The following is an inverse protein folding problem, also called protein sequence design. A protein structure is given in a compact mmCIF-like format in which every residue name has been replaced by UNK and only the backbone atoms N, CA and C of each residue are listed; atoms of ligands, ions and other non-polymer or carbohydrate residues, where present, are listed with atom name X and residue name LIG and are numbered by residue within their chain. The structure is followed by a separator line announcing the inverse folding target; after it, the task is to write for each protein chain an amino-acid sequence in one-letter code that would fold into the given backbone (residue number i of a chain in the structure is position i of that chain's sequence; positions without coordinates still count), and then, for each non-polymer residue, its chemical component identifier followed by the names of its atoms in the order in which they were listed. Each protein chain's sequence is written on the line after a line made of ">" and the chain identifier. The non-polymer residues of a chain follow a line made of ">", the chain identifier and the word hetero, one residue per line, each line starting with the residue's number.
data_IF_994248566654
#
_entry.id   IF_994248566654
#
_cell.length_a   1.000
_cell.length_b   1.000
_cell.length_c   1.000
_cell.angle_alpha   90.00
_cell.angle_beta   90.00
_cell.angle_gamma   90.00
#
_symmetry.space_group_name_H-M   'P 1'
#
loop_
_entity.id
_entity.type
_entity.pdbx_description
1 polymer ?
#
# COMPACT_ATOMS: atom_id res chain seq x y z
N UNK A 1 3.15 -22.98 -8.84
CA UNK A 1 4.18 -22.24 -9.10
C UNK A 1 3.20 -22.66 -10.55
N UNK A 2 2.86 -21.87 -11.43
CA UNK A 2 1.83 -22.76 -12.67
C UNK A 2 2.95 -21.93 -13.79
N UNK A 3 3.48 -22.76 -14.83
CA UNK A 3 4.10 -22.53 -15.93
C UNK A 3 2.68 -22.51 -17.26
N UNK A 4 2.94 -21.11 -18.20
CA UNK A 4 1.93 -21.37 -18.85
C UNK A 4 2.62 -20.45 -20.22
N UNK A 5 2.32 -20.82 -21.89
CA UNK A 5 3.35 -20.83 -23.04
C UNK A 5 1.46 -19.25 -23.13
N UNK A 6 2.69 -18.33 -23.90
CA UNK A 6 2.01 -17.27 -24.41
C UNK A 6 1.03 -17.03 -25.87
N UNK A 7 0.02 -17.96 -25.31
CA UNK A 7 -1.09 -17.89 -26.16
C UNK A 7 -1.69 -17.08 -25.40
N UNK A 8 -2.69 -16.61 -26.23
CA UNK A 8 -3.78 -14.93 -25.74
C UNK A 8 -4.65 -15.45 -24.45
N UNK A 9 -5.32 -16.95 -25.20
CA UNK A 9 -6.01 -17.42 -23.59
C UNK A 9 -5.19 -18.18 -22.67
N UNK A 10 -4.48 -18.58 -22.27
CA UNK A 10 -3.11 -18.20 -20.94
C UNK A 10 -3.06 -17.47 -20.85
N UNK A 11 -2.52 -15.95 -21.62
CA UNK A 11 -2.66 -14.80 -20.99
C UNK A 11 -3.85 -14.12 -20.41
N UNK A 12 -4.86 -14.34 -20.82
CA UNK A 12 -5.94 -14.04 -20.13
C UNK A 12 -6.72 -14.96 -19.11
N UNK A 13 -5.85 -16.00 -19.01
CA UNK A 13 -6.18 -17.05 -17.68
C UNK A 13 -5.29 -16.45 -16.81
N UNK A 14 -3.99 -16.13 -16.70
CA UNK A 14 -3.05 -15.91 -15.76
C UNK A 14 -3.49 -14.26 -15.23
N UNK A 15 -4.22 -13.47 -16.21
CA UNK A 15 -4.59 -12.40 -15.67
C UNK A 15 -5.79 -12.24 -14.75
N UNK A 16 -6.72 -13.24 -15.07
CA UNK A 16 -7.88 -13.29 -14.15
C UNK A 16 -7.37 -14.17 -13.03
N UNK A 17 -6.94 -15.09 -13.08
CA UNK A 17 -6.04 -15.50 -11.56
C UNK A 17 -5.31 -14.62 -10.77
N UNK A 18 -4.64 -13.40 -10.97
CA UNK A 18 -3.80 -12.34 -10.46
C UNK A 18 -4.66 -11.37 -10.05
N UNK A 19 -6.29 -11.42 -11.16
CA UNK A 19 -7.01 -10.18 -10.24
C UNK A 19 -8.00 -10.56 -9.04
N UNK A 20 -8.04 -12.10 -9.12
CA UNK A 20 -9.03 -12.79 -7.99
C UNK A 20 -8.02 -12.65 -6.82
N UNK A 21 -6.56 -13.02 -6.79
CA UNK A 21 -5.79 -12.92 -6.12
C UNK A 21 -5.78 -11.74 -5.34
N UNK A 22 -5.63 -10.42 -6.11
CA UNK A 22 -5.21 -9.12 -5.66
C UNK A 22 -6.61 -8.77 -4.96
N UNK A 23 -7.94 -8.89 -5.02
CA UNK A 23 -9.18 -9.47 -4.71
C UNK A 23 -8.98 -9.89 -3.47
N UNK A 24 -8.82 -10.99 -3.19
CA UNK A 24 -8.89 -12.32 -1.90
C UNK A 24 -7.74 -11.64 -1.02
N UNK A 25 -6.56 -10.69 -1.61
CA UNK A 25 -5.16 -10.30 -0.56
C UNK A 25 -6.16 -9.05 0.01
N UNK A 26 -7.46 -8.74 -0.30
CA UNK A 26 -7.70 -7.05 -0.46
C UNK A 26 -6.63 -5.74 -0.47
N UNK A 27 -6.32 -5.99 -2.03
CA UNK A 27 -5.78 -4.89 -2.81
C UNK A 27 -7.06 -3.85 -3.33
N UNK A 28 -6.77 -2.52 -2.83
CA UNK A 28 -8.28 -1.33 -3.28
C UNK A 28 -8.52 -1.95 -4.47
N UNK A 29 -9.64 -1.56 -5.52
CA UNK A 29 -10.39 -2.50 -6.84
C UNK A 29 -9.31 -1.66 -8.00
N UNK A 30 -9.21 0.01 -7.62
CA UNK A 30 -8.65 0.69 -8.22
C UNK A 30 -6.94 0.37 -8.87
N UNK A 31 -6.31 -0.22 -7.70
CA UNK A 31 -4.65 -1.00 -7.74
C UNK A 31 -4.54 -2.10 -7.82
N UNK A 32 -5.81 -3.16 -7.98
CA UNK A 32 -5.61 -4.51 -8.49
C UNK A 32 -6.29 -4.09 -9.96
N UNK A 33 -7.03 -3.04 -10.41
CA UNK A 33 -7.34 -3.16 -11.83
C UNK A 33 -5.99 -2.58 -12.59
N UNK A 34 -5.12 -1.97 -12.15
CA UNK A 34 -3.91 -1.10 -12.52
C UNK A 34 -3.02 -1.76 -12.75
N UNK A 35 -2.82 -3.08 -11.86
CA UNK A 35 -1.78 -4.01 -11.68
C UNK A 35 -1.75 -4.80 -12.75
N UNK A 36 -3.14 -5.25 -12.98
CA UNK A 36 -3.98 -6.47 -13.87
C UNK A 36 -3.23 -5.72 -14.89
N UNK A 37 -3.71 -4.60 -15.65
CA UNK A 37 -3.57 -3.95 -16.98
C UNK A 37 -1.87 -4.38 -17.28
N UNK A 38 -1.46 -3.52 -16.45
CA UNK A 38 0.29 -3.37 -16.80
C UNK A 38 0.42 -4.79 -16.55
N UNK A 39 0.23 -5.82 -16.01
CA UNK A 39 0.59 -7.20 -15.80
C UNK A 39 0.43 -7.87 -17.51
N UNK A 40 -0.52 -7.56 -17.81
CA UNK A 40 -1.15 -8.39 -19.24
C UNK A 40 -0.51 -7.62 -20.33
N UNK A 41 -0.28 -6.31 -20.19
CA UNK A 41 0.44 -5.36 -21.21
C UNK A 41 2.17 -5.71 -21.25
N UNK A 42 2.73 -6.53 -20.07
CA UNK A 42 4.21 -6.87 -19.96
C UNK A 42 4.14 -8.08 -20.66
N UNK A 43 3.08 -8.98 -20.39
CA UNK A 43 3.32 -10.15 -20.99
C UNK A 43 2.60 -10.35 -22.64
N UNK A 44 1.87 -9.58 -23.14
CA UNK A 44 1.69 -9.16 -24.62
C UNK A 44 3.12 -8.66 -25.19
N UNK A 45 4.57 -7.67 -24.36
CA UNK A 45 5.15 -6.98 -24.77
C UNK A 45 6.26 -8.25 -24.80
N UNK A 46 6.46 -9.27 -23.88
CA UNK A 46 6.81 -10.51 -24.41
C UNK A 46 6.92 -11.71 -25.05
N UNK A 47 5.51 -11.64 -25.62
CA UNK A 47 4.54 -12.43 -26.30
C UNK A 47 5.75 -12.24 -28.14
N UNK A 48 5.30 -10.52 -28.01
CA UNK A 48 5.99 -9.88 -29.23
C UNK A 48 7.26 -10.14 -29.39
N UNK A 49 8.48 -10.60 -28.28
CA UNK A 49 9.60 -10.89 -28.50
C UNK A 49 10.41 -12.17 -28.36
N UNK A 50 9.15 -12.66 -27.72
CA UNK A 50 9.75 -14.44 -27.63
C UNK A 50 9.02 -15.35 -28.30
N UNK A 51 7.70 -14.64 -28.92
CA UNK A 51 7.16 -15.49 -29.91
C UNK A 51 5.64 -16.69 -28.94
N UNK A 52 5.02 -17.11 -29.11
CA UNK A 52 3.44 -17.61 -28.44
C UNK A 52 4.07 -19.18 -28.15
N UNK A 53 5.54 -19.64 -28.63
CA UNK A 53 5.85 -20.76 -28.25
C UNK A 53 6.49 -20.70 -26.78
N UNK A 54 7.57 -19.61 -26.14
CA UNK A 54 7.79 -19.45 -25.16
C UNK A 54 7.22 -19.17 -24.01
N UNK A 55 7.77 -19.73 -22.87
CA UNK A 55 6.93 -20.08 -21.48
C UNK A 55 7.17 -18.65 -20.48
N UNK A 56 6.25 -18.27 -19.98
CA UNK A 56 6.04 -18.06 -18.81
C UNK A 56 5.98 -18.58 -17.43
N UNK A 57 6.18 -17.73 -16.25
CA UNK A 57 5.87 -18.23 -14.77
C UNK A 57 5.37 -17.04 -14.00
N UNK A 58 4.05 -17.53 -13.48
CA UNK A 58 3.82 -16.55 -12.32
C UNK A 58 3.71 -17.26 -11.38
N UNK A 59 4.11 -15.93 -10.11
CA UNK A 59 4.35 -16.48 -8.54
C UNK A 59 3.26 -15.22 -8.08
N UNK A 60 2.49 -15.77 -7.51
CA UNK A 60 1.76 -14.87 -5.93
C UNK A 60 2.15 -15.17 -5.00
N UNK A 61 3.13 -14.09 -4.18
CA UNK A 61 3.46 -14.34 -3.08
C UNK A 61 2.33 -13.48 -1.92
N UNK A 62 1.78 -13.99 -0.92
CA UNK A 62 1.28 -12.98 0.43
C UNK A 62 2.19 -12.90 1.46
N UNK A 63 3.10 -11.80 1.92
CA UNK A 63 3.33 -11.86 2.78
C UNK A 63 2.25 -10.84 4.10
N UNK A 64 2.72 -10.54 5.22
CA UNK A 64 2.17 -9.77 6.14
C UNK A 64 2.02 -8.64 6.03
N UNK A 65 3.68 -7.97 5.70
CA UNK A 65 3.16 -6.30 5.29
C UNK A 65 3.15 -6.45 3.81
N UNK A 66 3.48 -7.28 2.56
CA UNK A 66 3.46 -6.61 1.38
C UNK A 66 2.78 -7.81 0.82
N UNK A 67 2.45 -7.57 -0.42
CA UNK A 67 1.90 -8.55 -1.74
C UNK A 67 2.68 -8.52 -2.71
N UNK A 68 3.41 -9.40 -3.40
CA UNK A 68 4.06 -9.83 -4.71
C UNK A 68 3.45 -10.29 -5.41
N UNK A 69 3.45 -9.79 -6.79
CA UNK A 69 3.24 -10.64 -8.16
C UNK A 69 4.30 -10.62 -8.80
N UNK A 70 5.50 -11.71 -9.16
CA UNK A 70 5.87 -12.06 -9.72
C UNK A 70 5.86 -12.43 -11.32
N UNK A 71 6.32 -11.82 -12.61
CA UNK A 71 6.60 -12.73 -14.01
C UNK A 71 8.13 -13.14 -13.85
N UNK A 72 7.97 -14.52 -14.53
CA UNK A 72 9.51 -15.16 -14.64
C UNK A 72 9.16 -15.65 -16.02
N UNK A 73 10.60 -15.03 -16.92
CA UNK A 73 10.33 -15.23 -18.61
C UNK A 73 11.90 -15.59 -18.73
N UNK A 74 12.03 -17.26 -19.00
CA UNK A 74 13.35 -18.01 -19.70
C UNK A 74 13.68 -16.91 -21.14
N UNK A 75 14.70 -16.67 -21.62
CA UNK A 75 15.49 -16.35 -22.46
C UNK A 75 16.47 -14.75 -22.16
N UNK A 76 16.55 -14.33 -23.27
CA UNK A 76 17.85 -13.12 -23.38
C UNK A 76 17.14 -12.15 -22.27
N UNK A 77 17.76 -11.33 -21.82
CA UNK A 77 18.09 -9.98 -21.11
C UNK A 77 16.68 -8.93 -21.75
N UNK A 78 16.03 -8.76 -21.65
CA UNK A 78 14.82 -7.79 -22.31
C UNK A 78 13.82 -7.37 -21.47
N UNK A 79 13.83 -5.95 -21.44
CA UNK A 79 12.88 -5.44 -20.40
C UNK A 79 12.15 -4.67 -20.89
N UNK A 80 11.00 -5.22 -20.66
CA UNK A 80 9.67 -5.41 -21.15
C UNK A 80 8.82 -3.76 -20.47
N UNK A 81 8.71 -3.38 -19.54
CA UNK A 81 8.91 -2.11 -18.62
C UNK A 81 9.50 -1.18 -19.72
N UNK A 82 9.79 -0.76 -20.59
CA UNK A 82 10.88 0.16 -20.94
C UNK A 82 10.65 -0.16 -22.86
N UNK A 83 9.24 0.59 -23.00
CA UNK A 83 8.99 0.77 -24.32
C UNK A 83 9.67 1.82 -25.06
N UNK A 84 10.63 1.45 -26.06
CA UNK A 84 11.82 2.35 -27.23
C UNK A 84 10.61 3.50 -27.70
N UNK A 85 9.82 4.28 -27.22
CA UNK A 85 8.95 5.38 -27.10
C UNK A 85 8.92 6.59 -26.40
N UNK A 86 9.12 7.90 -26.34
CA UNK A 86 8.76 9.14 -25.56
C UNK A 86 7.82 8.96 -24.68
N UNK A 87 6.82 8.22 -25.18
CA UNK A 87 5.67 8.22 -24.38
C UNK A 87 5.56 6.98 -23.07
N UNK A 88 6.40 6.32 -23.19
CA UNK A 88 7.15 4.86 -22.04
C UNK A 88 7.42 5.56 -20.63
N UNK A 89 8.23 7.08 -20.95
CA UNK A 89 9.14 7.42 -20.11
C UNK A 89 8.03 8.46 -18.75
N UNK A 90 6.64 9.18 -20.40
CA UNK A 90 5.83 9.51 -19.36
C UNK A 90 5.06 8.64 -18.39
N UNK A 91 4.52 7.35 -18.89
CA UNK A 91 4.09 6.63 -18.18
C UNK A 91 5.28 5.67 -16.68
N UNK A 92 5.95 5.85 -16.66
CA UNK A 92 7.33 5.36 -16.13
C UNK A 92 7.66 5.84 -15.35
N UNK A 93 7.86 7.52 -15.61
CA UNK A 93 7.61 8.33 -14.36
C UNK A 93 6.23 8.55 -13.34
N UNK A 94 4.90 8.67 -13.87
CA UNK A 94 3.55 8.73 -13.63
C UNK A 94 3.34 7.09 -12.41
N UNK A 95 3.80 5.89 -13.10
CA UNK A 95 3.49 4.99 -12.27
C UNK A 95 4.56 4.81 -11.13
N UNK A 96 6.28 5.27 -11.04
CA UNK A 96 7.32 5.43 -10.19
C UNK A 96 6.80 6.21 -8.66
N UNK A 97 6.05 7.82 -9.02
CA UNK A 97 5.65 8.71 -8.68
C UNK A 97 3.98 8.31 -7.61
N UNK A 98 3.65 7.38 -8.38
CA UNK A 98 2.40 6.88 -7.50
C UNK A 98 2.95 5.31 -6.48
N UNK A 99 4.23 5.31 -7.04
CA UNK A 99 4.87 3.88 -5.98
C UNK A 99 4.80 2.60 -6.43
N UNK A 100 3.83 2.73 -7.55
CA UNK A 100 3.44 1.30 -8.25
C UNK A 100 4.19 0.46 -9.58
N UNK A 101 5.29 1.92 -9.39
CA UNK A 101 6.64 0.89 -10.47
C UNK A 101 6.96 -0.27 -10.37
N UNK A 102 6.19 -1.49 -11.62
CA UNK A 102 7.47 -2.94 -11.37
C UNK A 102 8.47 -2.64 -11.49
N UNK A 103 9.20 -3.55 -11.19
CA UNK A 103 10.98 -3.65 -10.90
C UNK A 103 11.15 -4.74 -11.50
N UNK A 104 12.14 -4.71 -13.23
CA UNK A 104 12.83 -5.47 -13.63
C UNK A 104 14.17 -5.97 -13.17
N UNK A 105 14.61 -7.17 -13.11
CA UNK A 105 15.75 -7.69 -12.75
C UNK A 105 15.91 -8.68 -13.89
N UNK A 106 17.39 -9.23 -14.48
CA UNK A 106 17.54 -10.27 -15.79
C UNK A 106 18.37 -10.94 -14.51
N UNK A 107 18.14 -12.64 -13.97
CA UNK A 107 19.39 -13.68 -13.52
C UNK A 107 19.47 -15.15 -13.81
N UNK A 108 20.45 -15.73 -14.40
CA UNK A 108 20.58 -16.63 -14.70
C UNK A 108 20.05 -17.19 -15.75
N UNK A 109 19.70 -16.14 -16.87
CA UNK A 109 18.80 -16.31 -18.32
C UNK A 109 17.42 -16.02 -17.78
N UNK A 110 17.29 -16.12 -16.79
CA UNK A 110 15.89 -15.42 -16.88
C UNK A 110 15.29 -13.36 -16.81
N UNK A 111 14.33 -13.39 -17.15
CA UNK A 111 13.82 -11.97 -16.84
C UNK A 111 12.99 -12.07 -15.54
N UNK A 112 12.70 -11.41 -14.35
CA UNK A 112 11.74 -11.14 -13.38
C UNK A 112 11.44 -9.74 -13.24
N UNK A 113 10.03 -9.62 -13.61
CA UNK A 113 9.38 -9.02 -13.32
C UNK A 113 8.18 -8.87 -12.03
N UNK A 114 8.59 -7.47 -11.03
CA UNK A 114 7.62 -7.69 -9.50
C UNK A 114 7.08 -6.81 -9.82
N UNK A 115 5.92 -6.96 -9.57
CA UNK A 115 4.94 -6.13 -8.79
C UNK A 115 4.47 -5.89 -7.64
N UNK A 116 4.50 -4.69 -6.94
CA UNK A 116 4.05 -4.55 -5.30
C UNK A 116 2.83 -3.81 -5.07
N UNK A 117 1.70 -4.54 -5.34
CA UNK A 117 0.76 -3.76 -5.26
C UNK A 117 0.33 -3.10 -4.04
N UNK A 118 -0.40 -2.02 -3.52
CA UNK A 118 -0.61 -1.54 -2.08
C UNK A 118 -1.58 -2.18 -1.32
N UNK A 119 -1.73 -2.30 -0.15
CA UNK A 119 -3.27 -3.40 0.49
C UNK A 119 -4.07 -1.82 0.71
N UNK A 120 -4.81 -2.06 0.39
CA UNK A 120 -6.18 -0.79 1.22
C UNK A 120 -5.80 -0.53 2.75
N UNK A 121 -5.49 0.67 2.68
CA UNK A 121 -5.48 0.78 4.24
C UNK A 121 -6.54 1.22 5.28
N UNK A 122 -6.30 0.10 6.40
CA UNK A 122 -7.36 0.26 6.85
C UNK A 122 -7.71 1.22 7.26
N UNK A 123 -9.20 1.11 7.29
CA UNK A 123 -10.32 2.65 7.40
C UNK A 123 -9.50 3.29 8.93
N UNK A 124 -10.12 4.81 8.82
CA UNK A 124 -9.71 5.70 10.05
C UNK A 124 -10.05 4.94 11.29
N UNK A 125 -11.33 4.79 11.10
CA UNK A 125 -12.34 4.01 11.84
C UNK A 125 -12.23 2.79 13.12
N UNK A 126 -11.50 1.56 11.89
CA UNK A 126 -11.04 0.73 12.45
C UNK A 126 -9.44 0.70 13.27
N UNK A 127 -8.93 2.17 13.01
CA UNK A 127 -7.48 1.88 13.31
C UNK A 127 -7.69 2.59 14.84
N UNK A 128 -9.00 3.68 14.82
CA UNK A 128 -9.22 4.14 16.24
C UNK A 128 -10.65 3.42 17.26
N UNK A 129 -10.49 2.54 16.69
CA UNK A 129 -11.49 1.16 17.57
C UNK A 129 -10.43 0.29 18.04
N UNK A 130 -9.13 -0.06 17.35
CA UNK A 130 -8.56 -1.14 17.46
C UNK A 130 -7.48 -0.64 18.42
N UNK A 131 -7.18 0.87 18.68
CA UNK A 131 -6.51 2.11 19.29
C UNK A 131 -7.41 1.85 20.67
N UNK A 132 -8.50 2.28 21.01
CA UNK A 132 -9.63 2.50 21.84
C UNK A 132 -8.90 1.09 22.65
N UNK A 133 -9.50 -0.03 22.04
CA UNK A 133 -9.55 -1.61 22.55
C UNK A 133 -7.88 -2.06 23.27
N UNK A 134 -6.93 -1.67 22.67
CA UNK A 134 -5.24 -1.60 23.07
C UNK A 134 -5.34 -0.51 23.99
N UNK A 135 -5.83 0.12 24.07
CA UNK A 135 -5.94 0.94 25.63
C UNK A 135 -6.15 0.42 26.42
N UNK A 136 -7.52 0.17 26.27
CA UNK A 136 -8.25 -0.83 27.49
C UNK A 136 -7.57 -1.74 28.05
N UNK A 137 -6.89 -2.74 26.78
CA UNK A 137 -6.37 -3.73 27.54
C UNK A 137 -5.21 -3.21 27.93
N UNK A 138 -4.40 -2.49 27.91
CA UNK A 138 -3.13 -2.16 28.60
C UNK A 138 -3.24 -1.78 29.99
N UNK A 139 -4.55 -0.80 29.93
CA UNK A 139 -5.26 -0.45 31.19
C UNK A 139 -5.72 -1.49 32.24
N UNK A 140 -6.19 -2.40 31.69
CA UNK A 140 -6.57 -3.87 32.73
C UNK A 140 -5.10 -4.61 33.37
N UNK A 141 -4.27 -4.62 32.31
CA UNK A 141 -2.83 -5.40 32.46
C UNK A 141 -2.18 -4.45 33.57
N UNK A 142 -1.95 -2.94 33.54
CA UNK A 142 -1.93 -1.99 34.14
C UNK A 142 -2.02 -2.24 35.67
N UNK A 143 -3.32 -2.33 35.86
CA UNK A 143 -3.93 -2.79 37.00
C UNK A 143 -4.01 -4.06 38.03
N UNK A 144 -3.54 -5.04 36.90
CA UNK A 144 -3.23 -6.21 37.95
C UNK A 144 -1.64 -6.47 37.87
N UNK A 145 -0.69 -5.54 37.28
CA UNK A 145 0.70 -5.06 38.31
C UNK A 145 0.55 -4.73 40.10
N UNK A 146 1.68 -5.25 40.45
CA UNK A 146 2.04 -4.85 41.52
C UNK A 146 2.05 -3.09 41.64
N UNK A 147 1.77 -2.93 42.99
CA UNK A 147 1.25 -1.34 43.34
C UNK A 147 2.88 -0.78 43.09
N UNK A 148 4.36 -0.89 42.94
CA UNK A 148 5.56 -0.07 42.86
C UNK A 148 5.26 -0.35 40.90
N UNK A 149 5.19 -1.21 40.05
CA UNK A 149 5.45 -0.92 38.99
C UNK A 149 4.15 -0.21 38.10
N UNK A 150 2.90 -0.18 38.72
CA UNK A 150 1.88 0.73 38.74
C UNK A 150 1.74 2.24 38.64
N UNK A 151 2.59 2.41 40.05
CA UNK A 151 3.24 3.61 40.35
C UNK A 151 4.21 4.52 39.52
N UNK A 152 5.00 3.20 39.28
CA UNK A 152 6.26 3.95 38.03
C UNK A 152 5.75 4.19 36.90
N UNK A 153 4.61 3.47 35.73
CA UNK A 153 4.37 3.58 34.70
C UNK A 153 3.49 5.06 34.73
N UNK A 154 2.92 5.06 35.81
CA UNK A 154 1.85 5.91 36.13
C UNK A 154 2.65 7.55 36.31
N UNK A 155 3.95 7.28 36.48
CA UNK A 155 4.46 8.62 37.35
C UNK A 155 5.34 9.15 36.28
N UNK A 156 6.00 8.24 35.64
CA UNK A 156 6.84 8.43 34.33
C UNK A 156 6.44 8.01 32.95
N UNK A 157 4.92 7.64 32.61
CA UNK A 157 4.52 7.49 31.26
C UNK A 157 3.02 8.23 30.93
N UNK A 158 2.26 7.67 31.80
CA UNK A 158 0.93 8.44 31.61
C UNK A 158 1.01 9.79 32.01
N UNK A 159 1.66 10.09 33.25
CA UNK A 159 1.32 11.65 33.83
C UNK A 159 1.87 12.60 33.21
N UNK A 160 3.35 11.99 32.35
CA UNK A 160 3.82 13.30 31.13
C UNK A 160 3.31 13.23 29.96
N UNK A 161 2.62 12.44 29.42
CA UNK A 161 2.01 12.17 28.58
C UNK A 161 0.63 13.04 28.60
N UNK A 162 -0.44 12.17 29.69
CA UNK A 162 -1.46 13.06 30.13
C UNK A 162 -1.24 14.83 29.76
N UNK A 163 -0.01 15.51 30.73
CA UNK A 163 0.01 16.74 31.03
C UNK A 163 0.41 17.48 29.61
N UNK A 164 1.11 16.57 28.93
CA UNK A 164 1.14 17.68 27.41
C UNK A 164 -0.11 17.61 26.39
N UNK A 165 -0.83 16.37 26.43
CA UNK A 165 -1.60 16.31 25.73
C UNK A 165 -3.00 17.51 26.39
N UNK A 166 -2.33 17.66 27.41
CA UNK A 166 -4.02 18.51 28.11
C UNK A 166 -2.94 19.99 28.00
N UNK A 167 -2.06 20.39 28.01
CA UNK A 167 -1.42 21.46 27.44
C UNK A 167 -1.77 22.08 25.78
N UNK A 168 -1.83 20.71 25.29
CA UNK A 168 -2.02 20.99 23.60
C UNK A 168 -2.61 21.50 23.34
N UNK A 169 -4.42 21.09 24.20
CA UNK A 169 -5.35 21.33 24.22
C UNK A 169 -5.73 23.02 24.52
N UNK A 170 -5.23 23.02 25.81
CA UNK A 170 -5.04 24.43 26.37
C UNK A 170 -4.45 25.38 25.40
N UNK A 171 -3.47 24.97 24.76
CA UNK A 171 -2.65 26.13 23.97
C UNK A 171 -3.44 26.44 22.74
N UNK A 172 -4.08 25.21 22.33
CA UNK A 172 -5.40 25.66 20.90
C UNK A 172 -6.50 26.60 21.43
N UNK A 173 -6.79 26.17 22.94
CA UNK A 173 -8.08 26.64 22.75
C UNK A 173 -8.37 28.02 22.91
N UNK A 174 -7.39 28.49 23.95
CA UNK A 174 -7.42 30.01 23.66
C UNK A 174 -7.34 31.17 22.10
N UNK A 175 -6.51 30.65 21.08
CA UNK A 175 -6.54 31.60 20.31
C UNK A 175 -7.56 30.81 19.03
N UNK A 176 -8.03 29.74 19.37
CA UNK A 176 -9.29 29.46 18.10
C UNK A 176 -10.80 29.87 19.34
N UNK A 177 -11.11 30.43 20.53
CA UNK A 177 -12.04 30.95 21.25
C UNK A 177 -11.75 32.61 20.89
N UNK A 178 -10.98 33.06 20.56
CA UNK A 178 -10.32 34.64 20.60
C UNK A 178 -10.74 34.56 18.68
N UNK A 179 -10.36 33.71 18.09
CA UNK A 179 -10.52 33.98 16.64
C UNK A 179 -12.48 33.44 16.52
N UNK A 180 -13.06 32.50 16.86
CA UNK A 180 -14.30 32.73 16.76
C UNK A 180 -14.91 33.91 17.44
N UNK A 181 -14.80 34.27 18.19
CA UNK A 181 -15.44 35.57 18.58
C UNK A 181 -15.09 37.09 17.79
N UNK A 182 -13.84 37.03 17.71
CA UNK A 182 -13.64 38.01 16.42
C UNK A 182 -14.50 37.81 14.84
N UNK A 183 -14.46 36.51 15.11
CA UNK A 183 -15.07 35.87 13.28
C UNK A 183 -16.71 36.66 13.43
N UNK A 184 -17.36 35.65 14.99
CA UNK A 184 -18.46 36.87 15.31
C UNK A 184 -19.09 37.87 15.01
N UNK A 185 -17.93 38.84 15.56
CA UNK A 185 -18.15 40.18 15.59
C UNK A 185 -17.48 41.03 14.26
N UNK A 186 -16.79 40.58 13.63
CA UNK A 186 -16.80 40.54 11.81
C UNK A 186 -18.11 40.36 11.18
N UNK A 187 -18.37 39.25 11.60
CA UNK A 187 -19.78 38.85 10.67
C UNK A 187 -20.75 39.50 11.04
N UNK A 188 -21.09 40.52 11.94
CA UNK A 188 -21.94 41.43 12.20
C UNK A 188 -22.31 43.01 11.79
N UNK A 189 -21.59 42.90 11.66
CA UNK A 189 -20.30 44.42 11.33
C UNK A 189 -20.76 44.83 9.97
N UNK A 190 -21.18 43.77 8.86
CA UNK A 190 -22.04 44.11 7.29
C UNK A 190 -23.35 43.99 7.12
N UNK A 191 -24.03 44.01 8.08
CA UNK A 191 -25.36 44.12 8.14
C UNK A 191 -25.90 45.91 7.97
#
# INVERSE_FOLDING_TARGET
>A
MEQYNFSNSNIDLACEEVGEFLSKVGVERREALRTKLTFEEVLLEYQSKFGEEATFKVRLLKRLSSIKVEIIVEGESYNALVKNSDEGDVIQGLLAGIGLAPTWNYKNGKNYIVFIPKKKPLSGTVKMVGAIGLAVICGIILNLLPDGIRAGANDYVLTPVTNAFMGLISAVSGPLIFLSVLGSICSRGYM
#
